data_IF_508390924293
#
_entry.id   IF_508390924293
#
_cell.length_a   1.000
_cell.length_b   1.000
_cell.length_c   1.000
_cell.angle_alpha   90.00
_cell.angle_beta   90.00
_cell.angle_gamma   90.00
#
_symmetry.space_group_name_H-M   'P 1'
#
loop_
_entity.id
_entity.type
_entity.pdbx_description
1 polymer ?
#
# COMPACT_ATOMS: atom_id res chain seq x y z
N UNK A 1 11.71 -4.58 -27.39
CA UNK A 1 10.88 -4.06 -26.32
C UNK A 1 9.45 -4.29 -26.23
N UNK A 2 9.22 -2.58 -26.79
CA UNK A 2 7.31 -2.19 -27.18
C UNK A 2 6.81 -3.12 -27.09
N UNK A 3 7.42 -3.94 -28.71
CA UNK A 3 6.67 -5.52 -29.43
C UNK A 3 6.36 -6.45 -28.44
N UNK A 4 7.30 -6.57 -26.94
CA UNK A 4 6.95 -7.46 -26.37
C UNK A 4 5.92 -6.96 -24.95
N UNK A 5 5.85 -5.90 -24.54
CA UNK A 5 5.15 -5.44 -23.90
C UNK A 5 3.63 -5.17 -24.69
N UNK A 6 3.58 -4.71 -25.57
CA UNK A 6 2.08 -5.12 -26.53
C UNK A 6 2.19 -6.46 -26.94
N UNK A 7 2.76 -7.62 -26.53
CA UNK A 7 2.30 -8.82 -27.21
C UNK A 7 1.37 -9.60 -25.62
N UNK A 8 2.24 -8.89 -24.52
CA UNK A 8 1.85 -9.73 -22.88
C UNK A 8 0.36 -9.13 -23.20
N UNK A 9 -0.02 -7.86 -23.07
CA UNK A 9 -0.77 -6.95 -23.12
C UNK A 9 -2.31 -7.68 -23.76
N UNK A 10 -2.02 -8.45 -24.97
CA UNK A 10 -2.99 -9.38 -25.74
C UNK A 10 -3.60 -10.64 -24.95
N UNK A 11 -2.85 -11.30 -24.25
CA UNK A 11 -2.82 -12.06 -23.69
C UNK A 11 -3.32 -12.05 -22.22
N UNK A 12 -2.97 -10.91 -21.69
CA UNK A 12 -3.25 -10.47 -19.92
C UNK A 12 -5.22 -10.95 -19.79
N UNK A 13 -5.65 -11.95 -19.60
CA UNK A 13 -6.70 -12.48 -19.11
C UNK A 13 -6.73 -12.04 -17.69
N UNK A 14 -5.61 -13.09 -16.97
CA UNK A 14 -5.41 -13.00 -15.64
C UNK A 14 -5.15 -11.81 -14.22
N UNK A 15 -5.27 -11.69 -12.86
CA UNK A 15 -5.36 -10.94 -12.50
C UNK A 15 -3.63 -10.94 -12.06
N UNK A 16 -3.35 -12.32 -11.90
CA UNK A 16 -2.60 -12.43 -11.46
C UNK A 16 -1.26 -11.81 -12.30
N UNK A 17 -0.88 -12.17 -13.78
CA UNK A 17 -0.43 -11.44 -14.86
C UNK A 17 0.20 -10.07 -14.66
N UNK A 18 -1.54 -9.28 -14.69
CA UNK A 18 -1.37 -7.99 -14.57
C UNK A 18 -0.53 -7.50 -13.36
N UNK A 19 -0.42 -8.04 -12.15
CA UNK A 19 0.37 -7.73 -10.97
C UNK A 19 1.22 -7.92 -11.15
N UNK A 20 2.11 -8.79 -11.74
CA UNK A 20 3.48 -8.85 -11.91
C UNK A 20 4.35 -8.04 -13.00
N UNK A 21 2.91 -8.41 -14.06
CA UNK A 21 3.72 -6.73 -15.17
C UNK A 21 3.37 -5.44 -14.63
N UNK A 22 2.62 -5.02 -13.68
CA UNK A 22 2.47 -3.49 -12.94
C UNK A 22 3.61 -3.49 -12.33
N UNK A 23 4.24 -4.25 -10.94
CA UNK A 23 5.45 -4.13 -10.59
C UNK A 23 6.43 -3.89 -11.43
N UNK A 24 6.63 -4.98 -12.52
CA UNK A 24 8.20 -4.73 -13.49
C UNK A 24 7.84 -3.57 -14.06
N UNK A 25 7.08 -3.42 -14.29
CA UNK A 25 6.50 -1.66 -14.98
C UNK A 25 7.17 -0.86 -13.90
N UNK A 26 6.58 -0.45 -12.70
CA UNK A 26 7.18 0.46 -11.99
C UNK A 26 8.39 0.34 -11.19
N UNK A 27 9.52 -0.71 -11.31
CA UNK A 27 10.75 -0.96 -11.37
C UNK A 27 11.67 -0.03 -12.44
N UNK A 28 10.90 -0.16 -13.64
CA UNK A 28 11.28 0.29 -14.70
C UNK A 28 10.84 2.18 -14.69
N UNK A 29 10.42 2.65 -13.67
CA UNK A 29 10.11 3.82 -13.58
C UNK A 29 8.16 4.33 -14.43
N UNK A 30 8.21 3.41 -14.96
CA UNK A 30 7.07 3.91 -15.76
C UNK A 30 5.43 3.88 -15.05
N UNK A 31 5.54 4.80 -14.10
CA UNK A 31 4.78 4.83 -12.55
C UNK A 31 3.27 5.15 -13.19
N UNK A 32 3.66 5.47 -14.35
CA UNK A 32 1.78 6.16 -15.07
C UNK A 32 1.32 4.36 -15.90
N UNK A 33 1.67 3.75 -16.50
CA UNK A 33 1.32 2.45 -16.92
C UNK A 33 1.29 1.89 -15.85
N UNK A 34 1.96 1.35 -14.37
CA UNK A 34 1.63 0.96 -13.80
C UNK A 34 0.44 1.09 -12.90
N UNK A 35 0.46 2.43 -12.90
CA UNK A 35 -1.05 2.93 -12.11
C UNK A 35 -2.27 2.39 -13.27
N UNK A 36 -1.96 2.38 -14.22
CA UNK A 36 -3.11 2.12 -14.88
C UNK A 36 -3.67 0.28 -15.10
N UNK A 37 -2.41 -0.22 -14.75
CA UNK A 37 -2.43 -1.65 -14.50
C UNK A 37 -3.43 -2.23 -13.37
N UNK A 38 -2.66 -1.46 -12.09
CA UNK A 38 -3.05 -1.38 -10.89
C UNK A 38 -5.07 -1.38 -10.83
N UNK A 39 -5.30 -0.12 -11.93
CA UNK A 39 -6.91 0.37 -11.53
C UNK A 39 -7.24 -0.88 -12.25
N UNK A 40 -7.01 -1.43 -13.68
CA UNK A 40 -7.59 -2.52 -14.30
C UNK A 40 -7.87 -3.55 -13.25
N UNK A 41 -6.61 -4.08 -12.30
CA UNK A 41 -6.80 -5.13 -11.54
C UNK A 41 -7.78 -4.80 -10.57
N UNK A 42 -8.56 -3.55 -10.20
CA UNK A 42 -9.16 -3.03 -9.00
C UNK A 42 -10.65 -3.26 -9.74
N UNK A 43 -11.26 -3.35 -11.07
CA UNK A 43 -12.02 -3.54 -12.20
C UNK A 43 -12.35 -4.51 -11.83
N UNK A 44 -11.64 -5.57 -12.30
CA UNK A 44 -11.77 -6.85 -12.40
C UNK A 44 -11.99 -7.78 -11.02
N UNK A 45 -11.34 -7.26 -10.00
CA UNK A 45 -11.65 -8.05 -8.81
C UNK A 45 -12.60 -7.11 -7.64
N UNK A 46 -13.41 -6.58 -8.25
CA UNK A 46 -14.18 -5.75 -7.11
C UNK A 46 -13.79 -4.86 -6.43
N UNK A 47 -13.23 -3.38 -6.28
CA UNK A 47 -12.25 -2.50 -5.19
C UNK A 47 -12.90 -2.89 -3.93
N UNK A 48 -14.37 -2.97 -3.37
CA UNK A 48 -15.01 -3.45 -3.02
C UNK A 48 -15.23 -4.75 -1.63
N UNK A 49 -14.25 -5.81 -2.67
CA UNK A 49 -14.05 -7.31 -2.42
C UNK A 49 -13.01 -7.37 -1.28
N UNK A 50 -12.50 -7.98 -0.03
CA UNK A 50 -11.56 -8.10 0.95
C UNK A 50 -11.24 -9.59 -0.70
N UNK A 51 -10.44 -9.14 -1.74
CA UNK A 51 -9.28 -9.87 -2.27
C UNK A 51 -7.76 -10.16 -2.02
N UNK A 52 -7.15 -10.79 -1.89
CA UNK A 52 -6.24 -10.12 -1.87
C UNK A 52 -4.77 -9.79 -2.93
N UNK A 53 -5.84 -9.62 -4.64
CA UNK A 53 -5.93 -8.96 -5.79
C UNK A 53 -6.12 -7.39 -5.26
N UNK A 54 -6.98 -7.21 -4.74
CA UNK A 54 -7.89 -5.86 -4.21
C UNK A 54 -6.59 -4.97 -3.43
N UNK A 55 -6.10 -5.92 -2.46
CA UNK A 55 -4.92 -5.52 -1.13
C UNK A 55 -3.66 -4.48 -1.98
N UNK A 56 -3.12 -6.15 -2.94
CA UNK A 56 -2.19 -5.86 -3.93
C UNK A 56 -2.03 -4.87 -4.96
N UNK A 57 -3.53 -4.50 -5.59
CA UNK A 57 -3.65 -3.48 -6.34
C UNK A 57 -3.63 -1.65 -5.71
N UNK A 58 -4.28 -1.75 -4.44
CA UNK A 58 -3.74 -0.43 -3.49
C UNK A 58 -3.06 -0.08 -3.08
N UNK A 59 -1.65 -1.28 -2.69
CA UNK A 59 -0.87 -1.11 -2.17
C UNK A 59 0.26 -0.93 -2.98
N UNK A 60 0.26 -1.09 -4.48
CA UNK A 60 1.09 -1.00 -5.62
C UNK A 60 0.97 0.49 -5.71
N UNK A 61 -0.60 0.97 -5.69
CA UNK A 61 -0.91 2.32 -6.08
C UNK A 61 -0.27 3.44 -5.35
N UNK A 62 -0.88 3.14 -3.95
CA UNK A 62 -0.09 4.12 -2.64
C UNK A 62 1.34 3.84 -2.54
N UNK A 63 2.27 2.77 -3.03
CA UNK A 63 3.69 3.32 -3.25
C UNK A 63 3.96 3.61 -4.44
N UNK A 64 3.37 4.38 -5.69
CA UNK A 64 3.22 4.57 -6.78
C UNK A 64 3.11 6.26 -6.24
N UNK A 65 1.90 6.51 -5.70
CA UNK A 65 1.43 8.03 -5.56
C UNK A 65 2.42 8.52 -4.02
N UNK A 66 3.29 7.58 -3.45
CA UNK A 66 4.62 7.94 -2.70
C UNK A 66 5.71 8.45 -2.80
N UNK A 67 5.71 7.68 -4.15
CA UNK A 67 6.86 7.71 -5.01
C UNK A 67 6.76 9.07 -5.72
N UNK A 68 5.71 8.97 -5.93
CA UNK A 68 5.13 10.77 -7.12
C UNK A 68 5.37 11.93 -5.63
N UNK A 69 6.09 11.54 -4.81
CA UNK A 69 5.77 13.13 -3.64
C UNK A 69 3.99 13.48 -3.31
N UNK A 70 3.53 12.65 -3.81
CA UNK A 70 1.54 13.28 -3.45
C UNK A 70 1.69 11.81 -2.09
N UNK A 71 1.92 11.89 -1.12
CA UNK A 71 1.75 11.91 -0.07
C UNK A 71 0.44 11.75 0.86
N UNK A 72 -0.09 12.65 0.49
CA UNK A 72 -1.48 12.76 0.52
C UNK A 72 -2.61 11.59 0.34
N UNK A 73 -2.41 11.43 -0.86
CA UNK A 73 -2.67 10.32 -2.04
C UNK A 73 -2.66 8.95 -1.84
N UNK A 74 -1.95 9.15 -1.16
CA UNK A 74 -0.75 7.39 -1.27
C UNK A 74 -1.42 7.30 0.52
N UNK A 75 -1.75 8.03 1.30
CA UNK A 75 -2.40 8.02 2.87
C UNK A 75 -3.83 7.26 2.17
N UNK A 76 -4.35 8.12 1.52
CA UNK A 76 -6.23 8.03 1.29
C UNK A 76 -5.75 6.39 0.63
N UNK A 77 -5.38 6.17 -0.28
CA UNK A 77 -4.97 4.36 -1.31
C UNK A 77 -4.72 3.62 0.38
N UNK A 78 -3.81 3.75 0.76
CA UNK A 78 -3.32 2.89 2.07
C UNK A 78 -4.56 2.72 3.15
N UNK A 79 -5.62 3.99 3.28
CA UNK A 79 -6.48 3.79 3.60
C UNK A 79 -8.01 2.65 3.67
N UNK A 80 -7.68 2.70 1.90
CA UNK A 80 -8.46 1.96 1.54
C UNK A 80 -8.35 0.01 1.85
N UNK A 81 -7.61 0.05 2.59
CA UNK A 81 -6.80 -1.30 2.93
C UNK A 81 -7.40 -1.67 4.34
N UNK A 82 -7.36 -0.54 5.17
CA UNK A 82 -7.61 -0.70 6.14
C UNK A 82 -8.79 -0.62 6.43
N UNK A 83 -10.32 -0.53 5.66
CA UNK A 83 -11.21 -0.66 5.57
C UNK A 83 -12.03 -1.81 5.01
N UNK A 84 -10.98 -2.65 4.61
CA UNK A 84 -11.38 -4.34 3.74
C UNK A 84 -11.47 -4.72 5.13
N UNK A 85 -12.40 -5.79 5.74
CA UNK A 85 -12.08 -6.84 5.94
C UNK A 85 -11.62 -7.96 6.42
N UNK A 86 -11.28 -8.91 7.31
CA UNK A 86 -10.33 -9.72 7.27
C UNK A 86 -8.92 -9.88 6.82
N UNK A 87 -8.39 -8.49 7.08
CA UNK A 87 -6.80 -8.59 7.06
C UNK A 87 -5.62 -9.01 7.62
N UNK A 88 -5.01 -9.94 6.90
CA UNK A 88 -3.52 -10.37 7.97
C UNK A 88 -3.07 -9.09 8.73
N UNK A 89 -2.54 -9.36 10.25
CA UNK A 89 -1.71 -8.92 10.84
C UNK A 89 -0.81 -8.05 9.77
N UNK A 90 -0.01 -9.18 9.39
CA UNK A 90 0.88 -8.53 8.59
C UNK A 90 1.02 -7.36 7.65
N UNK A 91 -0.39 -7.90 6.99
CA UNK A 91 -0.81 -6.52 6.06
C UNK A 91 -0.80 -5.35 6.68
N UNK A 92 -1.79 -5.30 7.77
CA UNK A 92 -2.19 -4.39 8.18
C UNK A 92 -0.89 -3.26 9.29
N UNK A 93 0.24 -4.09 9.90
CA UNK A 93 1.71 -3.53 10.07
C UNK A 93 1.92 -2.72 8.87
N UNK A 94 2.32 -3.29 7.57
CA UNK A 94 2.51 -2.87 6.34
C UNK A 94 2.22 -1.84 6.36
N UNK A 95 0.81 -1.46 6.05
CA UNK A 95 -0.19 -0.29 5.47
C UNK A 95 0.26 0.44 6.47
N UNK A 96 -0.12 0.47 7.79
CA UNK A 96 0.36 1.13 8.73
C UNK A 96 1.74 2.11 9.09
N UNK A 97 2.57 0.93 8.44
CA UNK A 97 4.10 1.74 8.88
C UNK A 97 4.49 2.60 7.27
N UNK A 98 3.63 2.21 6.18
CA UNK A 98 3.73 3.04 4.85
C UNK A 98 2.66 4.72 5.46
N UNK A 99 1.27 4.57 5.75
CA UNK A 99 1.01 5.91 6.10
C UNK A 99 1.77 6.43 7.18
N UNK A 100 2.11 6.05 8.36
CA UNK A 100 3.24 6.75 9.29
C UNK A 100 4.20 7.52 8.05
N UNK A 101 5.07 6.84 7.31
CA UNK A 101 6.29 7.54 6.69
C UNK A 101 5.63 8.45 5.77
N UNK A 102 4.47 8.46 5.14
CA UNK A 102 3.59 9.36 4.02
C UNK A 102 3.31 10.26 5.14
N UNK A 103 3.16 10.59 6.86
CA UNK A 103 2.79 11.63 7.54
C UNK A 103 4.32 12.14 7.98
N UNK A 104 5.28 11.14 7.56
CA UNK A 104 6.87 12.26 8.13
C UNK A 104 6.74 12.79 6.83
N UNK A 105 6.72 12.42 5.74
CA UNK A 105 7.34 13.68 4.72
C UNK A 105 5.93 14.70 4.71
N UNK A 106 5.14 14.55 4.94
CA UNK A 106 4.20 15.27 4.80
C UNK A 106 4.69 16.65 6.58
N UNK A 107 5.85 16.15 7.24
CA UNK A 107 5.96 16.98 8.55
C UNK A 107 4.82 16.56 9.71
N UNK A 108 3.84 16.34 9.33
CA UNK A 108 2.94 15.43 10.68
C UNK A 108 3.54 14.74 11.52
N UNK A 109 4.92 14.66 12.71
CA UNK A 109 5.08 13.75 12.94
C UNK A 109 4.25 13.39 14.00
N UNK A 110 3.13 13.88 14.96
CA UNK A 110 1.93 13.43 15.45
C UNK A 110 1.44 12.01 15.10
N UNK A 111 0.98 12.69 13.97
CA UNK A 111 -0.23 11.31 12.74
C UNK A 111 1.29 10.04 12.72
N UNK A 112 2.43 10.57 12.13
CA UNK A 112 3.29 10.03 11.54
C UNK A 112 3.82 8.75 12.79
N UNK A 113 3.96 9.26 14.20
CA UNK A 113 4.14 8.23 15.60
C UNK A 113 3.21 7.43 16.03
N UNK A 114 1.84 8.04 15.66
CA UNK A 114 0.63 7.41 16.06
C UNK A 114 0.45 5.86 15.35
N UNK A 115 0.80 6.38 13.54
CA UNK A 115 0.70 4.91 12.72
C UNK A 115 1.94 4.31 12.71
N UNK A 116 2.81 4.38 13.31
CA UNK A 116 4.08 3.64 13.51
C UNK A 116 3.50 3.16 14.72
N UNK A 117 3.22 3.53 15.82
CA UNK A 117 2.92 2.95 16.73
C UNK A 117 1.59 1.60 16.61
N UNK A 118 0.92 2.18 16.10
CA UNK A 118 0.08 1.10 15.66
C UNK A 118 0.27 -0.14 14.46
N UNK A 119 1.38 0.26 13.52
CA UNK A 119 2.39 -1.05 13.01
C UNK A 119 3.46 -1.91 13.91
N UNK A 120 3.54 -1.15 15.03
CA UNK A 120 4.45 -2.04 16.29
C UNK A 120 3.39 -2.86 17.34
N UNK A 121 2.48 -1.98 17.61
CA UNK A 121 1.48 -2.33 18.73
C UNK A 121 1.47 -4.22 18.28
N UNK A 122 1.45 -4.66 17.15
CA UNK A 122 0.37 -5.77 16.39
C UNK A 122 2.21 -6.48 16.86
N UNK A 123 3.32 -5.97 16.41
CA UNK A 123 4.52 -6.96 16.31
C UNK A 123 4.89 -7.32 17.97
N UNK A 124 3.97 -6.35 18.69
CA UNK A 124 4.76 -6.68 20.39
C UNK A 124 3.62 -6.43 21.71
N UNK A 125 2.29 -7.17 20.84
CA UNK A 125 1.67 -7.47 22.12
C UNK A 125 2.07 -9.14 22.11
N UNK A 126 3.09 -9.56 21.46
CA UNK A 126 3.91 -10.66 22.42
C UNK A 126 5.08 -10.37 23.11
N UNK A 127 5.24 -9.36 23.05
CA UNK A 127 6.71 -9.46 23.53
C UNK A 127 7.30 -7.35 24.20
N UNK A 128 5.77 -6.92 24.64
CA UNK A 128 5.76 -5.91 26.17
C UNK A 128 4.80 -4.81 26.20
N UNK A 129 4.05 -4.60 27.26
CA UNK A 129 2.87 -3.84 27.68
C UNK A 129 3.95 -2.68 27.70
N UNK A 130 3.48 -1.29 26.94
CA UNK A 130 2.70 0.07 27.69
C UNK A 130 3.93 0.79 28.38
N UNK A 131 5.01 1.08 27.88
CA UNK A 131 6.55 2.11 28.12
C UNK A 131 5.99 2.83 27.75
N UNK A 132 5.43 3.48 26.66
CA UNK A 132 5.73 4.99 26.32
C UNK A 132 4.69 6.17 26.84
N UNK A 133 4.21 5.56 27.91
CA UNK A 133 2.88 6.94 28.46
C UNK A 133 3.65 7.83 29.71
N UNK A 134 5.17 6.68 30.04
CA UNK A 134 5.54 7.92 31.10
C UNK A 134 6.22 9.41 30.85
N UNK A 135 6.93 9.71 29.60
CA UNK A 135 7.50 10.14 29.02
C UNK A 135 6.76 11.60 28.92
N UNK A 136 5.60 11.96 28.56
CA UNK A 136 4.74 13.09 29.10
C UNK A 136 4.01 13.80 30.12
N UNK A 137 4.75 13.35 31.42
CA UNK A 137 4.55 13.52 32.75
C UNK A 137 6.10 14.50 33.03
N UNK A 138 6.61 14.79 32.40
CA UNK A 138 7.50 15.95 32.98
C UNK A 138 7.18 17.87 32.86
#
# INVERSE_FOLDING_TARGET
MQQFVTSIEKEMGEITTLNTFAEFLGLMGEDVKAEEYYKKMLCTSNKNTNSDQTVKAYKGLGRIAFNNGDYQKSIEIFQKILVLNNQSLTILSDVNFRIGQSYKYLEDYNRCLTYYTKALADRTSSLLPMRYIEISRI
#
